data_IF_824332246840
#
_entry.id   IF_824332246840
#
_cell.length_a   1.000
_cell.length_b   1.000
_cell.length_c   1.000
_cell.angle_alpha   90.00
_cell.angle_beta   90.00
_cell.angle_gamma   90.00
#
_symmetry.space_group_name_H-M   'P 1'
#
loop_
_entity.id
_entity.type
_entity.pdbx_description
1 polymer ?
#
# COMPACT_ATOMS: atom_id res chain seq x y z
N UNK A 1 6.27 -0.74 -5.92
CA UNK A 1 5.02 -0.12 -5.12
C UNK A 1 4.82 1.31 -5.92
N UNK A 2 3.91 1.15 -6.33
CA UNK A 2 3.72 2.94 -6.66
C UNK A 2 3.20 3.59 -5.29
N UNK A 3 3.85 5.00 -5.35
CA UNK A 3 2.91 5.46 -4.19
C UNK A 3 1.79 5.85 -3.92
N UNK A 4 0.56 5.81 -2.81
CA UNK A 4 -0.51 6.24 -3.06
C UNK A 4 -0.39 7.72 -4.21
N UNK A 5 -1.66 7.99 -4.79
CA UNK A 5 -2.11 8.84 -5.57
C UNK A 5 -1.62 10.46 -4.73
N UNK A 6 -0.40 11.16 -5.18
CA UNK A 6 -0.11 12.89 -4.42
C UNK A 6 0.85 12.29 -3.36
N UNK A 7 0.95 10.77 -3.37
CA UNK A 7 2.27 11.05 -2.19
C UNK A 7 3.53 9.94 -3.18
N UNK A 8 4.55 10.67 -1.80
CA UNK A 8 5.84 9.93 -2.58
C UNK A 8 6.06 9.21 -1.35
N UNK A 9 6.77 7.68 -1.92
CA UNK A 9 7.88 6.95 -0.57
C UNK A 9 8.84 7.87 -0.32
N UNK A 10 9.44 8.45 1.48
CA UNK A 10 10.22 8.64 1.71
C UNK A 10 10.80 7.79 2.90
N UNK A 11 12.09 8.32 2.98
CA UNK A 11 12.74 7.91 4.46
C UNK A 11 12.38 8.52 5.97
N UNK A 12 11.47 8.11 6.77
CA UNK A 12 11.19 8.48 7.60
C UNK A 12 12.21 9.30 8.25
N UNK A 13 12.51 10.75 8.50
CA UNK A 13 13.10 11.46 9.06
C UNK A 13 14.20 10.89 10.02
N UNK A 14 12.66 10.50 11.54
CA UNK A 14 12.93 9.92 13.00
C UNK A 14 13.91 8.78 12.71
N UNK A 15 13.92 7.97 11.76
CA UNK A 15 14.66 6.42 12.09
C UNK A 15 16.07 6.97 11.09
N UNK A 16 17.06 6.51 12.07
CA UNK A 16 18.23 6.85 11.09
C UNK A 16 18.56 5.23 11.11
N UNK A 17 19.08 5.18 9.66
CA UNK A 17 19.74 3.98 9.05
C UNK A 17 19.89 2.65 9.94
N UNK A 18 19.27 1.69 10.52
CA UNK A 18 20.48 0.53 10.74
C UNK A 18 21.50 0.53 9.66
N UNK A 19 22.65 0.44 9.89
CA UNK A 19 23.77 -0.09 8.80
C UNK A 19 23.33 -1.73 8.93
N UNK A 20 23.35 -2.14 7.31
CA UNK A 20 23.17 -3.42 6.37
C UNK A 20 24.81 -4.55 6.96
N UNK A 21 24.22 -5.48 7.25
CA UNK A 21 25.03 -6.57 7.62
C UNK A 21 25.74 -6.68 6.45
N UNK A 22 27.12 -7.10 6.64
CA UNK A 22 28.20 -7.41 5.54
C UNK A 22 27.29 -8.57 4.43
N UNK A 23 27.54 -8.61 3.36
CA UNK A 23 27.44 -9.93 1.94
C UNK A 23 28.62 -10.67 2.45
N UNK A 24 28.54 -12.04 2.54
CA UNK A 24 29.52 -12.82 2.57
C UNK A 24 29.79 -13.75 0.76
N UNK A 25 30.66 -13.63 0.64
CA UNK A 25 31.03 -14.01 -1.19
C UNK A 25 30.70 -15.55 -1.64
N UNK A 26 30.70 -15.28 -3.05
CA UNK A 26 31.45 -16.67 -3.75
C UNK A 26 30.63 -18.27 -3.74
N UNK A 27 29.87 -18.26 -5.19
CA UNK A 27 29.90 -19.76 -5.61
C UNK A 27 29.78 -19.27 -7.13
N UNK A 28 30.74 -19.71 -7.77
CA UNK A 28 30.84 -20.30 -8.81
C UNK A 28 30.06 -21.46 -9.06
N UNK A 29 29.29 -21.58 -9.93
CA UNK A 29 28.54 -23.08 -10.75
C UNK A 29 28.45 -22.87 -12.01
N UNK A 30 28.55 -24.11 -12.73
CA UNK A 30 29.46 -23.95 -14.26
C UNK A 30 28.63 -24.89 -14.63
N UNK A 31 27.97 -24.62 -16.09
CA UNK A 31 27.22 -24.98 -17.52
C UNK A 31 27.54 -26.39 -17.73
N UNK A 32 26.50 -27.89 -18.09
CA UNK A 32 26.87 -28.79 -18.40
C UNK A 32 26.01 -28.74 -20.26
N UNK A 33 26.45 -29.47 -20.68
CA UNK A 33 25.77 -29.78 -22.19
C UNK A 33 25.36 -31.19 -22.57
N UNK A 34 23.85 -31.83 -23.01
CA UNK A 34 23.66 -32.38 -24.01
C UNK A 34 24.15 -34.17 -23.51
N UNK A 35 22.37 -34.99 -24.19
CA UNK A 35 22.25 -35.35 -25.64
C UNK A 35 20.86 -35.48 -25.55
N UNK A 36 20.85 -34.98 -27.09
CA UNK A 36 19.51 -35.62 -27.69
C UNK A 36 19.21 -37.19 -27.90
N UNK A 37 18.24 -38.28 -28.03
CA UNK A 37 17.58 -38.79 -28.94
C UNK A 37 16.02 -39.32 -28.78
N UNK A 38 15.51 -40.00 -29.22
CA UNK A 38 14.56 -39.96 -30.64
C UNK A 38 12.50 -39.99 -30.01
N UNK A 39 12.14 -40.06 -30.42
CA UNK A 39 11.03 -40.09 -30.73
C UNK A 39 9.76 -41.18 -30.80
N UNK A 40 8.65 -41.62 -30.37
CA UNK A 40 7.61 -42.55 -30.84
C UNK A 40 6.38 -41.99 -30.18
N UNK A 41 5.79 -41.68 -31.62
CA UNK A 41 4.20 -40.68 -31.66
C UNK A 41 3.08 -42.07 -30.98
N UNK A 42 2.22 -40.95 -29.87
CA UNK A 42 1.27 -41.92 -29.67
C UNK A 42 0.28 -41.20 -28.96
N UNK A 43 -0.64 -40.70 -29.72
CA UNK A 43 -2.37 -40.30 -29.31
C UNK A 43 -2.35 -38.79 -28.49
N UNK A 44 -2.35 -37.73 -28.94
CA UNK A 44 -3.19 -36.74 -28.10
C UNK A 44 -4.36 -36.74 -27.48
N UNK A 45 -4.56 -36.51 -25.71
CA UNK A 45 -5.92 -36.28 -25.78
C UNK A 45 -5.88 -34.84 -25.83
N UNK A 46 -6.75 -33.77 -25.77
CA UNK A 46 -6.35 -32.79 -25.62
C UNK A 46 -6.78 -32.35 -24.08
N UNK A 47 -5.72 -32.27 -23.55
CA UNK A 47 -5.75 -31.75 -22.05
C UNK A 47 -5.51 -30.16 -22.28
N UNK A 48 -6.46 -29.20 -22.35
CA UNK A 48 -6.85 -27.89 -21.94
C UNK A 48 -5.09 -27.18 -21.62
N UNK A 49 -5.18 -26.41 -22.33
CA UNK A 49 -3.65 -25.58 -22.15
C UNK A 49 -3.72 -24.37 -21.11
N UNK A 50 -5.40 -24.84 -20.43
CA UNK A 50 -5.92 -23.68 -19.62
C UNK A 50 -5.20 -23.84 -18.38
N UNK A 51 -4.49 -24.46 -17.54
CA UNK A 51 -4.95 -24.20 -16.64
C UNK A 51 -3.42 -24.70 -15.64
N UNK A 52 -2.16 -24.15 -16.25
CA UNK A 52 -1.12 -23.55 -15.19
C UNK A 52 -0.65 -22.02 -15.46
N UNK A 53 -1.89 -21.48 -15.74
CA UNK A 53 -1.65 -20.10 -15.74
C UNK A 53 -2.43 -19.49 -14.54
N UNK A 54 -2.40 -20.12 -13.19
CA UNK A 54 -3.64 -19.94 -12.07
C UNK A 54 -3.13 -19.78 -11.02
N UNK A 55 -1.76 -19.48 -11.34
CA UNK A 55 -1.63 -19.06 -9.51
C UNK A 55 -0.25 -18.53 -9.49
N UNK A 56 0.56 -17.22 -9.80
CA UNK A 56 0.96 -16.65 -9.64
C UNK A 56 0.85 -16.14 -8.53
N UNK A 57 2.03 -16.20 -7.46
CA UNK A 57 1.56 -15.53 -6.00
C UNK A 57 1.06 -14.06 -6.34
N UNK A 58 0.09 -13.09 -6.19
CA UNK A 58 -0.70 -12.45 -5.89
C UNK A 58 0.50 -11.61 -4.49
N UNK A 59 1.91 -11.29 -5.09
CA UNK A 59 2.25 -10.36 -4.21
C UNK A 59 1.71 -9.32 -3.60
N UNK A 60 1.34 -9.62 -2.41
CA UNK A 60 0.44 -8.34 -1.53
C UNK A 60 1.26 -7.22 -1.67
N UNK A 61 0.34 -6.27 -1.70
CA UNK A 61 0.67 -5.06 -1.43
C UNK A 61 0.87 -4.16 -0.35
N UNK A 62 2.31 -4.26 0.24
CA UNK A 62 2.80 -3.68 1.39
C UNK A 62 2.99 -1.96 1.08
N UNK A 63 2.02 -2.05 2.00
CA UNK A 63 1.76 -0.19 2.11
C UNK A 63 2.67 0.53 3.06
N UNK A 64 3.64 -0.74 4.51
CA UNK A 64 4.57 0.13 5.61
C UNK A 64 5.80 0.83 4.77
N UNK A 65 5.83 2.22 5.48
CA UNK A 65 6.55 2.75 5.45
C UNK A 65 5.61 4.84 5.68
N UNK A 66 7.27 5.42 5.27
CA UNK A 66 6.72 6.84 5.72
C UNK A 66 6.46 7.22 4.31
N UNK A 67 5.48 8.30 3.87
CA UNK A 67 5.05 8.92 2.39
C UNK A 67 4.98 10.46 3.17
N UNK A 68 5.24 11.06 1.89
CA UNK A 68 5.17 12.62 2.24
C UNK A 68 4.25 13.14 0.97
N UNK A 69 3.40 14.11 1.03
CA UNK A 69 2.51 14.26 0.05
C UNK A 69 3.19 15.70 -1.02
N UNK A 70 3.02 14.91 -2.23
CA UNK A 70 3.56 15.77 -2.80
C UNK A 70 2.34 16.75 -3.69
N UNK A 71 1.42 16.28 -3.95
CA UNK A 71 -0.14 16.91 -4.55
C UNK A 71 -0.94 16.17 -3.80
N UNK A 72 -2.23 17.42 -3.54
CA UNK A 72 -3.59 17.55 -3.05
C UNK A 72 -3.92 18.23 -3.96
N UNK A 73 -5.18 17.77 -4.65
CA UNK A 73 -5.90 18.35 -5.67
C UNK A 73 -7.35 18.35 -4.95
N UNK A 74 -8.18 19.16 -5.22
CA UNK A 74 -9.56 19.53 -5.38
C UNK A 74 -10.08 19.25 -3.44
N UNK A 75 -8.81 20.06 -2.82
CA UNK A 75 -9.13 19.38 -1.04
C UNK A 75 -9.84 20.44 -0.55
N UNK A 76 -9.93 21.48 -1.10
CA UNK A 76 -10.98 22.73 -0.68
C UNK A 76 -12.64 22.36 -0.96
N UNK A 77 -12.85 21.67 -1.88
CA UNK A 77 -14.46 21.40 -2.61
C UNK A 77 -14.50 19.79 -1.81
N UNK A 78 -13.80 19.17 -1.44
CA UNK A 78 -14.10 18.26 -0.71
C UNK A 78 -14.44 18.15 0.92
N UNK A 79 -13.36 19.43 1.63
CA UNK A 79 -13.56 19.66 3.11
C UNK A 79 -14.73 20.63 2.70
N UNK A 80 -15.48 21.08 1.82
CA UNK A 80 -16.74 22.13 1.82
C UNK A 80 -17.87 20.86 1.54
N UNK A 81 -17.76 20.48 0.85
CA UNK A 81 -18.66 19.34 0.70
C UNK A 81 -19.07 18.20 2.33
N UNK A 82 -18.00 18.40 3.01
CA UNK A 82 -18.44 17.96 4.35
C UNK A 82 -18.83 18.74 5.64
N UNK A 83 -19.17 20.14 4.79
CA UNK A 83 -19.43 21.28 5.60
C UNK A 83 -18.67 21.79 7.02
N UNK A 84 -16.98 21.45 6.65
CA UNK A 84 -15.94 21.92 7.37
C UNK A 84 -16.42 23.23 6.98
N UNK A 85 -16.07 23.86 8.51
CA UNK A 85 -15.66 25.11 8.43
C UNK A 85 -14.46 26.28 8.29
N UNK A 86 -15.38 27.70 7.37
CA UNK A 86 -14.32 27.99 6.40
C UNK A 86 -13.09 28.36 6.71
N UNK A 87 -12.95 28.46 8.40
CA UNK A 87 -11.50 28.73 8.96
C UNK A 87 -10.84 27.80 8.94
N UNK A 88 -11.57 26.32 9.22
CA UNK A 88 -10.67 25.22 9.30
C UNK A 88 -9.76 25.00 8.06
N UNK A 89 -10.92 24.95 7.06
CA UNK A 89 -10.45 24.59 5.33
C UNK A 89 -9.35 25.53 5.29
N UNK A 90 -9.06 27.14 5.34
CA UNK A 90 -7.93 28.02 5.34
C UNK A 90 -6.75 27.40 5.68
N UNK A 91 -6.48 26.74 7.13
CA UNK A 91 -5.91 26.36 7.49
C UNK A 91 -5.25 25.00 7.12
N UNK A 92 -6.33 23.79 6.37
CA UNK A 92 -5.93 22.39 6.31
C UNK A 92 -5.30 22.97 4.51
N UNK A 93 -5.74 24.13 4.05
CA UNK A 93 -5.13 23.98 2.12
C UNK A 93 -3.72 24.35 2.36
N UNK A 94 -3.10 24.73 3.76
CA UNK A 94 -1.76 25.39 3.85
C UNK A 94 -0.95 24.11 4.16
N UNK A 95 -1.87 22.80 5.30
CA UNK A 95 -0.89 21.99 5.68
C UNK A 95 -0.66 21.06 4.46
N UNK A 96 0.57 20.50 4.37
CA UNK A 96 0.94 19.13 3.78
C UNK A 96 1.62 17.79 4.47
N UNK A 97 0.09 17.11 4.79
CA UNK A 97 0.14 16.46 5.81
C UNK A 97 0.73 14.66 5.11
N UNK A 98 1.96 14.46 6.07
CA UNK A 98 2.71 13.24 5.86
C UNK A 98 1.75 12.18 6.17
N UNK A 99 2.17 11.08 5.82
CA UNK A 99 1.68 9.54 6.43
C UNK A 99 2.57 8.40 6.53
N UNK A 100 2.85 7.70 8.02
CA UNK A 100 2.84 6.67 8.39
C UNK A 100 2.55 5.74 8.32
N UNK A 101 2.63 4.60 7.42
CA UNK A 101 2.11 3.68 7.31
C UNK A 101 2.79 2.16 8.00
N UNK A 102 2.35 1.45 8.93
CA UNK A 102 2.44 0.36 9.62
C UNK A 102 1.24 -1.06 8.78
N UNK A 103 1.83 -2.06 8.25
CA UNK A 103 0.88 -2.77 7.96
C UNK A 103 1.49 -4.56 8.82
N UNK A 104 0.94 -5.02 9.31
CA UNK A 104 0.93 -6.34 9.76
C UNK A 104 -0.35 -7.29 9.66
N UNK A 105 -0.34 -8.19 8.27
CA UNK A 105 -1.06 -8.69 7.16
C UNK A 105 -2.06 -8.08 7.32
N UNK A 106 -3.18 -8.29 7.69
CA UNK A 106 -4.65 -7.48 7.57
C UNK A 106 -5.27 -6.21 8.57
N UNK A 107 -4.16 -6.42 9.48
CA UNK A 107 -3.78 -4.90 10.51
C UNK A 107 -2.94 -4.20 9.99
N UNK A 108 -3.79 -3.13 9.84
CA UNK A 108 -3.25 -1.80 9.40
C UNK A 108 -3.55 -0.30 10.36
N UNK A 109 -2.38 0.07 10.68
CA UNK A 109 -2.22 1.47 11.37
C UNK A 109 -2.03 2.62 10.23
N UNK A 110 -2.63 3.89 9.99
CA UNK A 110 -2.33 4.81 9.53
C UNK A 110 -2.46 6.08 10.34
N UNK A 111 -0.88 6.89 10.26
CA UNK A 111 -0.80 8.05 10.78
C UNK A 111 -1.17 9.35 9.67
N UNK A 112 -1.86 10.02 9.57
CA UNK A 112 -1.99 11.35 8.85
C UNK A 112 -1.44 12.43 9.97
N UNK A 113 0.02 12.84 9.41
CA UNK A 113 0.86 13.63 10.11
C UNK A 113 0.92 14.92 9.67
N UNK A 114 0.78 16.07 10.44
CA UNK A 114 0.39 17.52 10.00
C UNK A 114 0.82 18.29 11.24
N UNK A 115 1.00 19.73 11.05
CA UNK A 115 1.63 20.37 11.78
C UNK A 115 0.33 21.18 12.94
N UNK A 116 -0.75 20.92 12.37
CA UNK A 116 -2.00 20.99 13.43
C UNK A 116 -2.77 20.37 13.67
N UNK A 117 -2.94 18.94 13.42
CA UNK A 117 -3.71 17.91 13.74
C UNK A 117 -2.80 16.42 13.18
N UNK A 118 -2.97 15.61 14.30
CA UNK A 118 -2.62 14.08 13.70
C UNK A 118 -4.22 13.51 13.69
N UNK A 119 -4.20 12.57 12.74
CA UNK A 119 -5.33 12.00 13.16
C UNK A 119 -4.71 10.27 12.33
N UNK A 120 -5.10 9.08 13.32
CA UNK A 120 -5.16 7.77 13.66
C UNK A 120 -5.93 7.07 13.11
N UNK A 121 -5.98 5.84 12.03
CA UNK A 121 -6.44 4.80 11.54
C UNK A 121 -5.71 3.73 12.54
N UNK A 122 -6.78 2.74 12.62
CA UNK A 122 -5.94 1.43 13.10
C UNK A 122 -6.89 0.29 13.14
N UNK A 123 -7.15 -0.65 12.11
CA UNK A 123 -8.03 -1.02 11.81
C UNK A 123 -7.60 -2.31 11.23
N UNK A 124 -8.66 -3.43 11.45
CA UNK A 124 -8.54 -4.78 10.62
C UNK A 124 -9.40 -4.75 9.05
N UNK A 125 -8.36 -5.27 7.98
CA UNK A 125 -9.23 -4.85 6.55
C UNK A 125 -10.02 -6.09 6.88
N UNK A 126 -11.34 -5.81 5.98
CA UNK A 126 -12.97 -6.39 5.60
C UNK A 126 -13.57 -6.68 7.29
N UNK A 127 -13.30 -6.03 8.30
CA UNK A 127 -13.75 -5.61 9.21
C UNK A 127 -14.50 -4.50 9.29
N UNK A 128 -16.14 -4.30 9.78
CA UNK A 128 -16.67 -2.78 9.91
C UNK A 128 -15.66 -2.18 11.57
N UNK A 129 -15.00 -1.07 11.52
CA UNK A 129 -15.20 -0.39 12.83
C UNK A 129 -16.22 1.16 12.74
N UNK A 130 -16.13 1.81 13.53
CA UNK A 130 -16.21 3.08 14.06
C UNK A 130 -15.47 3.92 13.85
N UNK A 131 -15.31 5.10 12.92
CA UNK A 131 -14.76 5.59 12.29
C UNK A 131 -14.89 6.96 13.18
N UNK A 132 -14.03 7.71 14.26
CA UNK A 132 -14.81 8.71 14.90
C UNK A 132 -13.72 10.00 14.13
N UNK A 133 -13.94 11.17 13.77
CA UNK A 133 -13.64 12.09 12.65
C UNK A 133 -13.51 13.30 13.45
N UNK A 134 -13.81 13.64 14.80
CA UNK A 134 -13.43 14.38 15.54
C UNK A 134 -12.25 15.19 15.39
N UNK A 135 -12.70 16.68 14.68
CA UNK A 135 -11.97 17.65 14.28
C UNK A 135 -11.30 17.39 13.36
N UNK A 136 -12.37 16.86 12.71
CA UNK A 136 -12.00 16.99 10.85
C UNK A 136 -13.43 17.69 10.63
N UNK A 137 -14.80 16.66 10.65
CA UNK A 137 -16.09 17.14 10.49
C UNK A 137 -17.39 16.33 11.72
N UNK A 138 -16.52 16.28 12.49
CA UNK A 138 -17.05 15.99 14.03
C UNK A 138 -18.23 14.57 13.64
N UNK A 139 -17.61 14.25 12.87
CA UNK A 139 -18.93 12.48 12.85
C UNK A 139 -18.23 11.60 13.00
N UNK A 140 -19.08 10.56 13.32
CA UNK A 140 -19.25 8.93 13.20
C UNK A 140 -19.83 8.38 12.07
N UNK A 141 -18.78 7.39 11.60
CA UNK A 141 -18.84 6.56 10.62
C UNK A 141 -18.43 5.36 10.70
N UNK A 142 -19.56 4.57 10.34
CA UNK A 142 -18.94 2.87 10.19
C UNK A 142 -18.28 2.69 8.87
N UNK A 143 -17.22 1.95 8.99
CA UNK A 143 -16.71 2.24 7.38
C UNK A 143 -15.83 0.71 7.68
N UNK A 144 -16.05 -0.01 6.47
CA UNK A 144 -15.37 -1.07 6.24
C UNK A 144 -14.30 -0.87 4.63
N UNK A 145 -12.85 -1.58 4.53
CA UNK A 145 -12.23 -1.28 4.06
C UNK A 145 -11.88 -3.08 3.44
N UNK A 146 -12.68 -2.98 1.87
CA UNK A 146 -12.63 -4.47 1.75
C UNK A 146 -11.33 -4.45 1.27
N UNK A 147 -11.10 -5.94 1.17
CA UNK A 147 -9.60 -6.68 0.97
C UNK A 147 -9.15 -6.70 -0.39
N UNK A 148 -9.99 -6.38 -1.81
CA UNK A 148 -9.59 -5.72 -3.20
C UNK A 148 -9.06 -4.72 -3.10
N UNK A 149 -9.85 -3.93 -2.81
CA UNK A 149 -9.11 -2.51 -2.66
C UNK A 149 -7.92 -2.34 -2.65
N UNK A 150 -6.86 -2.87 -1.32
CA UNK A 150 -5.59 -2.93 -0.68
C UNK A 150 -4.56 -3.92 -1.96
N UNK A 151 -5.31 -4.77 -2.46
CA UNK A 151 -4.65 -5.65 -3.32
C UNK A 151 -4.34 -5.38 -5.18
N UNK A 152 -4.87 -4.06 -5.22
CA UNK A 152 -5.24 -3.61 -6.74
C UNK A 152 -4.05 -2.18 -6.96
N UNK A 153 -3.44 -1.83 -5.78
CA UNK A 153 -2.53 -0.74 -5.55
C UNK A 153 -2.98 0.19 -6.63
N UNK A 154 -4.50 0.70 -7.12
CA UNK A 154 -5.03 1.79 -8.11
C UNK A 154 -6.10 2.18 -7.52
#
# INVERSE_FOLDING_TARGET
MDPPAGFVRARNPAVAAPQSPLSPEGAHFRAAHHPRCPGRASSRPARSVATWLQSLPEMPVDFTGYWKMLANENFEDYLRALDVNVALRKIANLLKPDKEIVQDGDHMIIRTLSTFRNYIMDFQVGKEFEEDLTGIDDRKCMVRIPSCSLHTGR
#
